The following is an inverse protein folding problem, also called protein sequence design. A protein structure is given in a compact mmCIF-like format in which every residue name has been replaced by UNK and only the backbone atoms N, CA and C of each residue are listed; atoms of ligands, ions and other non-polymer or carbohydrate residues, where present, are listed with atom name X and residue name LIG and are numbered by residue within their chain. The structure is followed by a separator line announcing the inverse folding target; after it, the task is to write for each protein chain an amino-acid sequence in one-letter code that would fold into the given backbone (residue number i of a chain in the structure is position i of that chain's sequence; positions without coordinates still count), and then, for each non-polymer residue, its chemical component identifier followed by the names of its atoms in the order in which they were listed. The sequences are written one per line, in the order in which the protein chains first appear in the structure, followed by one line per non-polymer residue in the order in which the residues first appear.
data_IF_562663840616
#
_entry.id   IF_562663840616
#
_cell.length_a   1.000
_cell.length_b   1.000
_cell.length_c   1.000
_cell.angle_alpha   90.00
_cell.angle_beta   90.00
_cell.angle_gamma   90.00
#
_symmetry.space_group_name_H-M   'P 1'
#
loop_
_entity.id
_entity.type
_entity.pdbx_description
1 polymer ?
#
# COMPACT_ATOMS: atom_id res chain seq x y z
N UNK A 1 6.04 -37.92 -35.42
CA UNK A 1 5.20 -36.66 -34.24
C UNK A 1 5.64 -38.44 -33.28
N UNK A 2 6.63 -37.43 -32.29
CA UNK A 2 7.30 -38.12 -31.39
C UNK A 2 5.53 -38.23 -30.51
N UNK A 3 5.05 -39.11 -29.70
CA UNK A 3 4.40 -39.43 -28.65
C UNK A 3 4.49 -38.49 -27.74
N UNK A 4 3.56 -37.48 -27.22
CA UNK A 4 3.54 -36.93 -26.35
C UNK A 4 3.32 -37.63 -24.56
N UNK A 5 4.94 -37.81 -23.75
CA UNK A 5 4.43 -38.57 -23.09
C UNK A 5 3.22 -38.44 -21.60
N UNK A 6 2.25 -39.58 -21.45
CA UNK A 6 0.87 -39.52 -20.73
C UNK A 6 1.79 -39.14 -19.23
N UNK A 7 2.45 -38.08 -18.70
CA UNK A 7 2.99 -37.99 -17.57
C UNK A 7 2.05 -36.54 -17.02
N UNK A 8 0.86 -36.10 -17.74
CA UNK A 8 0.15 -34.73 -17.01
C UNK A 8 -0.69 -35.37 -15.13
N UNK A 9 0.59 -35.43 -14.50
CA UNK A 9 -0.19 -35.75 -13.37
C UNK A 9 -1.13 -34.39 -13.33
N UNK A 10 -2.36 -34.22 -13.50
CA UNK A 10 -3.32 -33.49 -12.81
C UNK A 10 -3.38 -33.20 -11.25
N UNK A 11 -2.42 -32.04 -11.06
CA UNK A 11 -2.17 -31.02 -9.68
C UNK A 11 -3.49 -31.62 -9.13
N UNK A 12 -3.72 -32.15 -8.05
CA UNK A 12 -4.76 -32.68 -7.17
C UNK A 12 -5.31 -31.10 -6.94
N UNK A 13 -6.57 -30.91 -6.74
CA UNK A 13 -7.39 -29.28 -7.08
C UNK A 13 -6.90 -29.38 -5.20
N UNK A 14 -6.57 -30.09 -4.59
CA UNK A 14 -6.29 -30.03 -2.90
C UNK A 14 -4.67 -28.79 -3.24
N UNK A 15 -3.80 -29.43 -4.02
CA UNK A 15 -2.66 -29.08 -4.01
C UNK A 15 -2.62 -27.15 -4.57
N UNK A 16 -3.53 -27.18 -5.83
CA UNK A 16 -3.36 -26.47 -5.40
C UNK A 16 -4.17 -25.24 -4.93
N UNK A 17 -5.01 -25.69 -3.74
CA UNK A 17 -5.69 -24.69 -3.13
C UNK A 17 -4.58 -24.34 -1.99
N UNK A 18 -3.77 -25.55 -1.53
CA UNK A 18 -2.86 -25.46 -0.61
C UNK A 18 -1.60 -23.99 -0.53
N UNK A 19 -1.32 -24.14 -2.21
CA UNK A 19 -0.35 -23.40 -2.71
C UNK A 19 -0.81 -21.92 -3.05
N UNK A 20 -2.07 -21.32 -3.14
CA UNK A 20 -3.05 -20.40 -3.02
C UNK A 20 -2.94 -20.05 -1.90
N UNK A 21 -3.24 -20.76 -0.43
CA UNK A 21 -2.79 -20.26 0.75
C UNK A 21 -2.23 -19.53 1.18
N UNK A 22 -0.60 -20.41 0.59
CA UNK A 22 0.68 -19.72 0.78
C UNK A 22 0.86 -18.68 0.12
N UNK A 23 0.48 -18.71 -1.03
CA UNK A 23 0.59 -17.26 -1.66
C UNK A 23 -0.03 -16.37 -1.06
N UNK A 24 -1.26 -16.08 -0.75
CA UNK A 24 -2.51 -15.54 0.39
C UNK A 24 -1.09 -14.98 1.05
N UNK A 25 -1.11 -16.01 2.25
CA UNK A 25 -0.17 -15.78 3.45
C UNK A 25 1.11 -14.64 3.06
N UNK A 26 1.65 -15.03 2.08
CA UNK A 26 2.95 -14.36 1.84
C UNK A 26 3.06 -12.84 1.38
N UNK A 27 1.06 -12.73 0.17
CA UNK A 27 0.98 -11.32 -0.33
C UNK A 27 0.13 -10.39 1.21
N UNK A 28 -0.35 -11.00 2.08
CA UNK A 28 -0.45 -10.54 3.20
C UNK A 28 0.31 -10.02 4.04
N UNK A 29 1.25 -10.46 4.36
CA UNK A 29 2.87 -10.30 5.02
C UNK A 29 2.97 -8.80 4.21
N UNK A 30 3.34 -9.41 2.88
CA UNK A 30 4.75 -7.99 2.05
C UNK A 30 2.78 -6.86 2.03
N UNK A 31 1.61 -6.53 2.04
CA UNK A 31 0.82 -5.95 2.29
C UNK A 31 1.04 -5.25 3.30
N UNK A 32 1.44 -5.61 4.71
CA UNK A 32 1.32 -5.59 6.00
C UNK A 32 2.03 -4.72 6.51
N UNK A 33 4.06 -5.27 5.75
CA UNK A 33 5.07 -5.04 5.87
C UNK A 33 5.09 -3.51 5.11
N UNK A 34 4.52 -3.54 3.92
CA UNK A 34 5.07 -2.55 2.68
C UNK A 34 3.83 -1.12 3.63
N UNK A 35 2.96 -1.31 4.43
CA UNK A 35 2.14 -0.40 4.78
C UNK A 35 2.96 0.39 5.98
N UNK A 36 3.05 -0.69 6.89
CA UNK A 36 4.20 -0.35 8.18
C UNK A 36 5.42 0.59 8.00
N UNK A 37 6.18 0.39 6.90
CA UNK A 37 7.13 1.49 6.56
C UNK A 37 6.53 2.46 5.51
N UNK A 38 5.80 2.71 4.85
CA UNK A 38 5.22 4.26 4.22
C UNK A 38 4.15 4.64 5.66
N UNK A 39 3.77 4.13 6.28
CA UNK A 39 3.19 4.79 7.08
C UNK A 39 4.16 5.20 8.44
N UNK A 40 5.01 4.69 8.79
CA UNK A 40 6.02 5.19 9.56
C UNK A 40 7.10 6.41 9.16
N UNK A 41 7.71 6.20 7.66
CA UNK A 41 8.04 7.38 6.93
C UNK A 41 7.30 8.41 6.46
N UNK A 42 5.89 7.97 6.56
CA UNK A 42 4.95 9.53 6.48
C UNK A 42 4.87 9.88 7.92
N UNK A 43 4.34 9.50 9.15
CA UNK A 43 4.54 9.91 10.18
C UNK A 43 5.71 10.79 10.78
N UNK A 44 6.65 9.50 10.63
CA UNK A 44 8.10 10.48 10.94
C UNK A 44 8.66 11.57 10.25
N UNK A 45 8.33 11.68 9.07
CA UNK A 45 8.22 12.53 8.35
C UNK A 45 7.83 14.04 8.98
N UNK A 46 6.86 13.91 8.95
CA UNK A 46 5.74 15.18 9.92
C UNK A 46 6.13 15.20 11.02
N UNK A 47 6.39 14.35 11.90
CA UNK A 47 6.46 14.61 13.46
C UNK A 47 7.96 15.51 13.15
N UNK A 48 9.08 14.67 12.28
CA UNK A 48 10.36 15.77 12.41
C UNK A 48 10.39 17.10 11.89
N UNK A 49 9.67 17.32 11.06
CA UNK A 49 9.31 18.73 10.68
C UNK A 49 8.44 19.39 11.59
N UNK A 50 7.73 19.15 12.26
CA UNK A 50 6.48 19.27 13.23
C UNK A 50 7.51 20.00 14.61
N UNK A 51 8.81 19.12 14.86
CA UNK A 51 9.55 19.57 15.67
C UNK A 51 10.64 20.36 15.63
N UNK A 52 11.03 20.68 14.45
CA UNK A 52 11.86 21.70 13.67
C UNK A 52 11.63 22.58 13.76
N UNK A 53 9.71 23.23 13.61
CA UNK A 53 9.31 24.66 13.76
C UNK A 53 8.65 24.58 14.75
N UNK A 54 8.62 23.97 15.83
CA UNK A 54 7.95 24.45 17.26
C UNK A 54 6.77 23.86 17.15
N UNK A 55 5.64 23.34 16.67
CA UNK A 55 4.56 22.75 16.93
C UNK A 55 4.28 21.60 17.36
N UNK A 56 3.80 22.30 18.85
CA UNK A 56 3.28 21.33 20.27
C UNK A 56 2.26 20.07 19.35
N UNK A 57 2.48 18.65 19.60
CA UNK A 57 1.55 17.75 19.07
C UNK A 57 1.92 16.58 20.13
N UNK A 58 1.23 15.79 19.49
CA UNK A 58 0.88 14.28 19.61
C UNK A 58 1.26 12.96 18.63
N UNK A 59 1.68 12.34 18.55
CA UNK A 59 2.39 10.84 17.74
C UNK A 59 1.35 9.79 18.45
N UNK A 60 0.31 9.65 17.65
CA UNK A 60 0.01 8.75 18.72
C UNK A 60 -1.11 7.19 17.16
N UNK A 61 -1.54 6.12 17.90
CA UNK A 61 -2.18 5.48 17.07
C UNK A 61 -3.34 5.74 15.50
N UNK A 62 -4.00 7.07 16.08
CA UNK A 62 -4.22 7.75 15.40
C UNK A 62 -3.98 8.55 14.56
N UNK A 63 -2.47 8.45 14.59
CA UNK A 63 -1.33 9.81 13.98
C UNK A 63 -0.89 10.65 14.65
N UNK A 64 -0.69 11.62 14.04
CA UNK A 64 -0.04 12.85 14.63
C UNK A 64 -1.26 13.86 14.31
N UNK A 65 -1.45 14.50 16.06
CA UNK A 65 -2.19 15.49 16.15
C UNK A 65 -1.38 17.07 16.80
N UNK A 66 -1.77 18.20 16.03
CA UNK A 66 -1.21 19.11 16.23
C UNK A 66 -1.58 20.32 17.38
N UNK A 67 -1.44 21.14 18.80
CA UNK A 67 -1.65 21.29 19.72
C UNK A 67 -1.50 22.83 19.66
N UNK A 68 -1.41 23.26 18.19
CA UNK A 68 -1.55 24.60 17.58
C UNK A 68 -2.56 25.08 17.29
N UNK A 69 -3.28 26.21 17.80
CA UNK A 69 -4.18 27.20 17.76
C UNK A 69 -4.04 27.91 16.21
N UNK A 70 -5.45 28.17 15.99
CA UNK A 70 -5.42 28.58 14.10
C UNK A 70 -4.37 29.88 13.91
N UNK A 71 -4.66 30.65 14.61
CA UNK A 71 -3.62 31.66 15.00
C UNK A 71 -2.02 31.56 14.84
N UNK A 72 -1.58 30.34 14.94
CA UNK A 72 -0.64 29.99 15.89
C UNK A 72 0.31 28.92 14.11
N UNK A 73 -0.61 29.45 12.98
CA UNK A 73 -0.35 28.86 11.71
C UNK A 73 0.08 29.94 11.05
N UNK A 74 1.61 29.68 10.13
CA UNK A 74 2.46 30.53 9.66
C UNK A 74 2.16 29.57 8.01
N UNK A 75 1.89 30.01 6.88
CA UNK A 75 1.66 29.47 5.39
C UNK A 75 3.00 28.44 5.68
N UNK A 76 3.99 29.09 5.60
CA UNK A 76 5.40 28.30 5.09
C UNK A 76 4.98 27.04 6.65
N UNK A 77 4.96 27.23 7.57
CA UNK A 77 4.97 26.11 8.94
C UNK A 77 3.89 24.92 8.25
N UNK A 78 2.84 25.42 7.76
CA UNK A 78 1.90 24.51 7.53
C UNK A 78 2.32 23.36 6.19
N UNK A 79 2.77 24.33 4.87
CA UNK A 79 3.29 23.24 3.97
C UNK A 79 4.38 22.91 3.95
N UNK A 80 5.55 23.56 5.33
CA UNK A 80 6.63 22.28 5.46
C UNK A 80 6.04 21.12 6.42
N UNK A 81 5.27 21.15 7.24
CA UNK A 81 4.77 20.05 7.98
C UNK A 81 3.67 19.02 7.53
N UNK A 82 2.75 19.78 6.49
CA UNK A 82 1.90 18.91 6.43
C UNK A 82 2.49 18.29 4.69
N UNK A 83 3.18 18.49 4.02
CA UNK A 83 4.17 17.98 3.29
C UNK A 83 5.17 17.06 2.89
N UNK A 84 5.77 17.05 4.18
CA UNK A 84 6.85 16.56 4.73
C UNK A 84 6.61 14.82 4.72
N UNK A 85 5.70 14.57 5.04
CA UNK A 85 5.20 13.42 5.30
C UNK A 85 5.02 12.90 3.58
N UNK A 86 3.94 13.45 3.47
CA UNK A 86 3.66 12.83 2.03
C UNK A 86 5.05 12.50 0.94
N UNK A 87 5.79 13.79 0.66
CA UNK A 87 6.90 13.63 0.47
C UNK A 87 7.69 12.89 0.57
N UNK A 88 8.44 11.99 1.57
CA UNK A 88 8.60 11.43 2.21
C UNK A 88 7.78 9.96 1.72
N UNK A 89 6.79 9.82 1.87
CA UNK A 89 6.34 8.43 1.73
C UNK A 89 6.04 8.31 -0.03
N UNK A 90 6.15 9.05 -0.70
CA UNK A 90 6.54 9.39 -2.16
C UNK A 90 8.01 8.43 -2.79
N UNK A 91 8.85 9.43 -1.62
CA UNK A 91 10.11 9.09 -1.63
C UNK A 91 10.63 7.19 -1.48
N UNK A 92 9.62 6.96 -0.52
CA UNK A 92 9.70 5.83 -0.28
C UNK A 92 9.66 4.66 -1.39
N UNK A 93 8.22 5.32 -1.78
CA UNK A 93 7.58 4.71 -3.56
C UNK A 93 8.45 4.33 -4.56
N UNK A 94 8.99 5.61 -5.20
CA UNK A 94 10.26 6.03 -5.87
C UNK A 94 10.97 5.58 -5.77
N UNK A 95 11.91 5.06 -4.54
CA UNK A 95 13.10 4.09 -4.44
C UNK A 95 12.55 2.48 -4.76
N UNK A 96 11.32 2.26 -4.08
CA UNK A 96 10.68 0.95 -4.26
C UNK A 96 10.49 0.34 -5.49
N UNK A 97 10.28 1.38 -6.64
CA UNK A 97 10.02 1.33 -7.97
C UNK A 97 11.76 1.25 -9.03
N UNK A 98 12.33 2.22 -8.45
CA UNK A 98 13.65 1.79 -8.81
C UNK A 98 14.61 0.37 -8.79
N UNK A 99 14.63 0.47 -7.33
CA UNK A 99 15.07 -1.48 -6.90
C UNK A 99 14.39 -1.96 -8.02
N UNK A 100 12.83 -2.16 -7.66
CA UNK A 100 12.11 -3.16 -8.52
C UNK A 100 12.36 -3.17 -9.75
N UNK A 101 12.95 -2.21 -10.89
CA UNK A 101 13.47 -2.35 -12.09
C UNK A 101 14.49 -2.71 -12.04
N UNK A 102 15.19 -1.64 -11.43
CA UNK A 102 16.85 -2.26 -11.68
C UNK A 102 17.34 -3.69 -10.75
N UNK A 103 17.40 -3.97 -10.33
CA UNK A 103 17.76 -5.05 -9.38
C UNK A 103 16.67 -6.67 -8.74
N UNK A 104 15.26 -5.95 -8.67
CA UNK A 104 14.65 -7.17 -9.02
C UNK A 104 13.54 -7.88 -9.50
N UNK A 105 13.38 -7.17 -10.74
CA UNK A 105 11.98 -7.88 -12.19
C UNK A 105 12.76 -9.33 -12.67
N UNK A 106 13.97 -8.95 -12.60
CA UNK A 106 14.29 -10.72 -12.55
C UNK A 106 15.02 -11.72 -11.43
N UNK A 107 14.79 -11.31 -10.66
CA UNK A 107 15.03 -12.30 -9.62
C UNK A 107 13.97 -12.79 -9.28
N UNK A 108 14.15 -14.25 -8.77
CA UNK A 108 13.13 -15.34 -7.73
C UNK A 108 12.93 -14.75 -6.51
N UNK A 109 11.48 -14.61 -5.86
CA UNK A 109 11.59 -14.40 -4.25
C UNK A 109 10.47 -13.27 -4.45
N UNK A 110 9.91 -13.19 -3.20
CA UNK A 110 8.93 -12.39 -2.67
C UNK A 110 9.32 -10.53 -2.37
N UNK A 111 10.84 -10.48 -2.66
CA UNK A 111 11.46 -9.06 -3.09
C UNK A 111 10.77 -8.15 -3.55
N UNK A 112 10.13 -8.73 -4.89
CA UNK A 112 9.42 -8.01 -5.83
C UNK A 112 7.85 -8.04 -5.70
N UNK A 113 7.43 -8.61 -4.80
CA UNK A 113 5.84 -8.24 -4.61
C UNK A 113 5.88 -7.48 -3.29
N UNK A 114 6.83 -7.22 -2.45
CA UNK A 114 7.00 -6.15 -1.25
C UNK A 114 7.35 -5.12 -2.04
N UNK A 115 8.28 -4.49 -2.63
CA UNK A 115 8.33 -3.29 -3.63
C UNK A 115 7.29 -2.75 -4.05
N UNK A 116 6.32 -3.76 -5.22
CA UNK A 116 5.33 -3.33 -5.39
C UNK A 116 4.47 -3.00 -4.36
N UNK A 117 3.82 -4.00 -3.27
CA UNK A 117 3.27 -3.13 -2.27
C UNK A 117 3.75 -2.14 -1.77
N UNK A 118 4.92 -1.50 -1.82
CA UNK A 118 5.66 -0.18 -1.09
C UNK A 118 5.04 0.53 -2.18
N UNK A 119 5.65 0.23 -3.83
CA UNK A 119 4.92 1.30 -4.30
C UNK A 119 3.54 1.44 -4.50
N UNK A 120 2.69 0.73 -4.38
CA UNK A 120 1.21 1.00 -3.93
C UNK A 120 0.69 1.28 -2.69
N UNK A 121 0.93 1.64 -1.61
CA UNK A 121 0.94 1.95 -0.30
C UNK A 121 1.80 3.13 -0.46
N UNK A 122 2.71 3.69 -1.00
CA UNK A 122 3.35 4.91 -0.82
C UNK A 122 2.10 5.58 -1.98
N UNK A 123 1.72 5.26 -3.39
CA UNK A 123 0.39 5.98 -3.83
C UNK A 123 -0.90 6.30 -3.11
N UNK A 124 -1.11 5.26 -2.50
CA UNK A 124 -2.20 5.15 -1.79
C UNK A 124 -2.35 6.02 -0.67
N UNK A 125 -1.20 6.26 0.13
CA UNK A 125 -0.73 7.26 1.45
C UNK A 125 -0.52 8.78 0.66
N UNK A 126 -0.36 9.14 -0.38
CA UNK A 126 -0.27 10.74 -1.31
C UNK A 126 -1.72 10.72 -2.00
N UNK A 127 -2.07 9.91 -3.00
CA UNK A 127 -2.97 9.97 -3.52
C UNK A 127 -4.52 10.34 -3.44
N UNK A 128 -4.69 8.77 -2.24
CA UNK A 128 -5.70 8.37 -1.76
C UNK A 128 -5.80 9.10 -0.46
N UNK A 129 -4.70 9.41 0.24
CA UNK A 129 -4.39 10.02 1.35
C UNK A 129 -5.26 11.53 0.85
N UNK A 130 -4.69 12.21 -0.51
CA UNK A 130 -5.32 13.19 -0.39
C UNK A 130 -7.13 13.68 -0.56
N UNK A 131 -7.21 12.46 -1.49
CA UNK A 131 -8.80 12.73 -1.40
C UNK A 131 -9.54 11.96 -0.20
N UNK A 132 -9.26 11.57 0.98
CA UNK A 132 -9.43 11.36 2.46
C UNK A 132 -9.52 12.78 2.91
N UNK A 133 -8.65 12.99 2.98
CA UNK A 133 -8.04 14.57 4.00
C UNK A 133 -8.96 15.41 3.33
N UNK A 134 -9.00 15.42 1.52
CA UNK A 134 -9.80 16.42 1.47
C UNK A 134 -11.35 16.22 1.79
N UNK A 135 -12.04 15.47 1.83
CA UNK A 135 -13.66 14.71 2.59
C UNK A 135 -13.20 15.23 3.78
N UNK A 136 -11.99 15.08 4.81
CA UNK A 136 -12.02 15.70 6.12
C UNK A 136 -11.63 16.66 6.54
N UNK A 137 -11.39 17.40 5.68
CA UNK A 137 -10.56 18.68 5.69
C UNK A 137 -9.30 18.96 6.86
N UNK A 138 -8.26 17.54 6.95
CA UNK A 138 -7.75 16.81 7.35
C UNK A 138 -6.16 17.14 6.65
N UNK A 139 -5.08 16.82 7.69
CA UNK A 139 -4.19 15.96 7.09
C UNK A 139 -3.28 16.95 6.29
N UNK A 140 -2.97 16.50 4.96
CA UNK A 140 -2.41 16.76 4.12
C UNK A 140 -3.07 18.06 3.04
N UNK A 141 -4.50 17.62 3.45
CA UNK A 141 -5.55 18.88 2.64
C UNK A 141 -5.26 20.19 2.31
N UNK A 142 -4.91 20.87 4.04
CA UNK A 142 -3.86 22.13 4.35
C UNK A 142 -2.63 22.63 2.89
N UNK A 143 -2.24 22.05 2.39
CA UNK A 143 -1.15 21.86 1.42
C UNK A 143 -1.72 22.76 0.19
N UNK A 144 -2.66 21.68 -0.53
CA UNK A 144 -3.12 22.85 -1.27
C UNK A 144 -4.74 23.61 -1.04
N UNK A 145 -4.76 23.50 -0.08
CA UNK A 145 -5.68 24.82 0.17
C UNK A 145 -5.12 26.31 0.76
N UNK A 146 -3.89 25.70 1.09
CA UNK A 146 -3.02 27.46 1.63
C UNK A 146 -2.43 27.62 0.32
N UNK A 147 -1.82 27.06 -0.64
CA UNK A 147 -1.37 27.37 -1.45
C UNK A 147 -1.80 27.52 -2.81
N UNK A 148 -3.14 27.28 -3.06
CA UNK A 148 -4.26 27.38 -4.06
C UNK A 148 -5.29 28.08 -3.83
N UNK A 149 -5.77 27.77 -3.03
CA UNK A 149 -7.33 28.00 -2.32
C UNK A 149 -7.57 29.55 -1.96
N UNK A 150 -6.90 30.10 -1.62
CA UNK A 150 -7.16 31.74 -0.86
C UNK A 150 -8.10 31.96 -0.12
N UNK A 151 -8.72 30.79 0.29
CA UNK A 151 -10.18 31.14 1.18
C UNK A 151 -10.93 29.69 0.70
N UNK A 152 -11.41 29.35 -0.26
CA UNK A 152 -12.50 28.70 -1.06
C UNK A 152 -11.39 27.23 -1.35
N UNK A 153 -12.28 26.14 -0.33
CA UNK A 153 -11.98 24.77 -1.02
C UNK A 153 -12.06 23.93 -2.41
N UNK A 154 -12.53 24.63 -3.54
CA UNK A 154 -12.42 23.92 -4.60
C UNK A 154 -11.14 23.87 -4.95
N UNK A 155 -10.22 24.49 -5.32
CA UNK A 155 -8.88 24.09 -5.66
C UNK A 155 -8.69 22.72 -5.29
N UNK A 156 -8.29 22.26 -4.11
CA UNK A 156 -7.83 21.38 -3.32
C UNK A 156 -8.88 20.00 -3.86
N UNK A 157 -10.12 20.05 -3.32
CA UNK A 157 -11.28 19.74 -4.15
C UNK A 157 -10.89 18.88 -5.43
N UNK A 158 -10.60 19.85 -6.45
CA UNK A 158 -10.73 19.26 -7.81
C UNK A 158 -9.26 18.73 -8.15
N UNK A 159 -7.96 19.19 -7.30
CA UNK A 159 -6.46 18.68 -7.77
C UNK A 159 -6.98 16.54 -6.71
N UNK A 160 -7.61 16.57 -5.62
CA UNK A 160 -7.83 15.46 -4.95
C UNK A 160 -8.26 14.24 -5.94
N UNK A 161 -9.31 14.88 -6.78
CA UNK A 161 -10.38 14.01 -7.75
C UNK A 161 -9.65 14.01 -9.10
N UNK A 162 -8.21 14.53 -9.81
CA UNK A 162 -7.53 14.19 -10.42
C UNK A 162 -6.57 13.90 -9.81
N UNK A 163 -5.90 13.29 -8.64
CA UNK A 163 -5.35 12.13 -7.89
C UNK A 163 -6.05 11.59 -8.07
N UNK A 164 -6.65 11.05 -7.27
CA UNK A 164 -8.10 10.15 -7.48
C UNK A 164 -8.21 9.07 -8.86
N UNK A 165 -8.28 9.93 -10.10
CA UNK A 165 -8.54 9.94 -11.05
C UNK A 165 -7.34 9.04 -12.21
N UNK A 166 -6.01 9.92 -11.19
CA UNK A 166 -4.70 9.11 -11.48
C UNK A 166 -4.24 7.48 -10.90
N UNK A 167 -4.83 7.62 -9.60
CA UNK A 167 -4.91 6.26 -9.11
C UNK A 167 -5.31 5.04 -9.80
N UNK A 168 -6.25 5.21 -10.75
CA UNK A 168 -7.06 4.28 -11.92
C UNK A 168 -6.15 3.90 -12.78
N UNK A 169 -5.78 5.09 -13.55
CA UNK A 169 -4.83 4.98 -14.15
C UNK A 169 -4.13 4.07 -14.29
N UNK A 170 -2.72 4.69 -12.98
CA UNK A 170 -1.83 3.62 -12.50
C UNK A 170 -2.38 1.94 -11.63
N UNK A 171 -3.12 2.23 -11.35
CA UNK A 171 -3.71 0.74 -11.18
C UNK A 171 -3.40 -0.22 -12.06
N UNK A 172 -4.06 0.59 -13.27
CA UNK A 172 -3.91 -0.26 -14.78
C UNK A 172 -2.74 -0.55 -15.47
N UNK A 173 -1.67 0.74 -15.28
CA UNK A 173 -0.38 0.47 -15.77
C UNK A 173 0.60 -0.85 -14.95
N UNK A 174 -0.06 -0.98 -13.50
CA UNK A 174 0.89 -1.54 -12.89
C UNK A 174 0.57 -3.30 -12.86
N UNK A 175 -0.53 -3.56 -13.96
CA UNK A 175 -1.17 -4.97 -13.59
C UNK A 175 0.28 -5.94 -14.24
N UNK A 176 0.71 -5.53 -15.44
CA UNK A 176 1.95 -6.71 -15.97
C UNK A 176 2.89 -6.55 -14.80
N UNK A 177 3.97 -5.41 -14.50
CA UNK A 177 4.76 -5.85 -13.03
C UNK A 177 4.03 -6.25 -12.57
N UNK A 178 2.87 -6.26 -11.63
CA UNK A 178 2.67 -7.27 -10.59
C UNK A 178 2.28 -8.83 -10.74
N UNK A 179 2.13 -9.29 -12.47
CA UNK A 179 1.94 -10.76 -12.68
C UNK A 179 3.33 -11.38 -12.96
N UNK A 180 3.84 -10.25 -12.95
CA UNK A 180 5.27 -10.54 -13.39
C UNK A 180 6.12 -10.37 -11.91
N UNK A 181 5.82 -10.34 -11.21
CA UNK A 181 6.44 -10.09 -9.28
C UNK A 181 5.84 -11.79 -8.81
N UNK A 182 4.87 -12.33 -9.47
CA UNK A 182 4.85 -13.72 -8.98
C UNK A 182 5.87 -14.54 -8.89
N UNK A 183 6.07 -15.50 -7.83
CA UNK A 183 7.00 -16.67 -7.90
C UNK A 183 6.56 -17.45 -8.74
N UNK A 184 5.12 -18.30 -9.10
CA UNK A 184 5.03 -19.11 -9.52
C UNK A 184 4.41 -19.31 -10.56
N UNK A 185 4.79 -19.93 -11.96
CA UNK A 185 4.53 -20.06 -12.83
C UNK A 185 2.70 -20.48 -12.59
N UNK A 186 2.86 -21.78 -11.90
CA UNK A 186 1.22 -22.53 -11.68
C UNK A 186 0.68 -21.74 -11.30
N UNK A 187 0.87 -20.15 -10.89
CA UNK A 187 -0.08 -19.30 -10.36
C UNK A 187 -0.74 -18.41 -11.40
N UNK A 188 0.14 -18.22 -12.12
CA UNK A 188 0.36 -17.06 -13.36
C UNK A 188 -0.13 -17.81 -14.67
N UNK A 189 -0.88 -19.18 -14.26
CA UNK A 189 -1.85 -19.68 -15.65
C UNK A 189 -3.07 -18.61 -16.03
N UNK A 190 -3.69 -18.40 -17.77
CA UNK A 190 -4.65 -17.64 -17.37
C UNK A 190 -6.00 -18.07 -16.50
N UNK A 191 -6.32 -19.22 -16.70
CA UNK A 191 -7.31 -20.19 -16.19
C UNK A 191 -7.41 -20.04 -14.71
N UNK A 192 -6.24 -19.26 -13.60
CA UNK A 192 -6.27 -19.17 -12.51
C UNK A 192 -5.93 -17.52 -12.32
N UNK A 193 -6.11 -16.96 -12.95
CA UNK A 193 -5.95 -15.53 -12.95
C UNK A 193 -7.37 -14.65 -11.46
N UNK A 194 -8.27 -15.21 -11.36
CA UNK A 194 -9.45 -14.79 -10.65
C UNK A 194 -8.70 -15.43 -8.93
N UNK A 195 -8.31 -16.48 -9.08
CA UNK A 195 -7.77 -16.92 -7.94
C UNK A 195 -6.56 -16.58 -7.29
N UNK A 196 -5.45 -15.87 -8.17
CA UNK A 196 -4.27 -15.06 -8.07
C UNK A 196 -5.14 -13.88 -7.44
N UNK A 197 -5.69 -12.80 -8.10
CA UNK A 197 -6.48 -11.59 -8.11
C UNK A 197 -7.25 -11.67 -6.30
N UNK A 198 -7.47 -12.61 -6.72
CA UNK A 198 -8.11 -12.81 -4.92
C UNK A 198 -7.28 -13.08 -3.86
N UNK A 199 -6.11 -14.07 -4.04
CA UNK A 199 -5.15 -14.25 -3.04
C UNK A 199 -4.12 -13.36 -3.10
N UNK A 200 -4.08 -12.64 -4.12
CA UNK A 200 -2.73 -11.62 -3.78
C UNK A 200 -3.09 -10.16 -4.07
N UNK A 201 -4.59 -9.45 -4.05
CA UNK A 201 -4.70 -8.21 -4.18
C UNK A 201 -5.86 -8.00 -3.42
N UNK A 202 -7.40 -8.64 -3.68
CA UNK A 202 -8.48 -8.44 -3.28
C UNK A 202 -7.89 -9.04 -1.69
N UNK A 203 -7.66 -10.00 -1.32
CA UNK A 203 -7.68 -10.60 0.12
C UNK A 203 -6.73 -10.23 1.00
N UNK A 204 -5.54 -9.97 0.52
CA UNK A 204 -4.74 -9.09 1.32
C UNK A 204 -4.85 -7.50 1.68
N UNK A 205 -5.34 -6.96 0.58
CA UNK A 205 -5.95 -5.72 0.71
C UNK A 205 -7.18 -5.78 2.01
N UNK A 206 -8.22 -6.64 1.89
CA UNK A 206 -9.32 -6.83 2.39
C UNK A 206 -8.82 -6.95 3.96
N UNK A 207 -8.29 -8.19 4.67
CA UNK A 207 -8.18 -8.67 5.80
C UNK A 207 -6.88 -7.64 6.38
N UNK A 208 -5.85 -7.32 5.41
CA UNK A 208 -4.59 -6.59 5.98
C UNK A 208 -5.33 -5.05 6.29
N UNK A 209 -5.95 -4.29 5.65
CA UNK A 209 -6.78 -3.77 6.01
C UNK A 209 -7.73 -3.86 7.45
N UNK A 210 -8.19 -4.56 7.31
CA UNK A 210 -8.99 -4.99 8.27
C UNK A 210 -7.87 -5.25 9.89
N UNK A 211 -6.49 -6.04 9.40
CA UNK A 211 -5.52 -6.11 10.61
C UNK A 211 -5.30 -4.76 11.33
N UNK A 212 -5.14 -3.98 10.02
CA UNK A 212 -4.53 -2.55 10.54
C UNK A 212 -5.77 -1.97 11.42
N UNK A 213 -6.74 -1.62 10.83
CA UNK A 213 -7.84 -1.03 11.60
C UNK A 213 -7.99 -1.33 13.11
N UNK A 214 -8.10 -2.83 12.99
CA UNK A 214 -7.95 -3.35 14.44
C UNK A 214 -7.27 -2.92 15.30
N UNK A 215 -5.85 -2.82 14.89
CA UNK A 215 -4.45 -2.51 15.27
C UNK A 215 -4.36 -1.24 16.06
N UNK A 216 -5.35 0.06 15.38
CA UNK A 216 -5.73 1.19 15.35
C UNK A 216 -6.89 1.18 16.94
N UNK A 217 -7.81 0.23 16.99
CA UNK A 217 -8.77 1.09 18.15
C UNK A 217 -7.90 1.25 19.45
N UNK A 218 -8.70 1.97 20.20
CA UNK A 218 -10.16 2.28 19.96
C UNK A 218 -10.04 3.67 19.15
N UNK A 219 -9.15 4.13 18.47
CA UNK A 219 -8.77 5.42 17.65
C UNK A 219 -9.17 5.57 16.23
N UNK A 220 -9.62 4.92 15.66
CA UNK A 220 -9.85 4.14 14.70
C UNK A 220 -10.94 5.67 13.81
N UNK A 221 -10.53 6.94 13.16
CA UNK A 221 -11.58 7.52 12.91
C UNK A 221 -12.50 7.66 11.08
N UNK A 222 -12.83 8.27 10.74
CA UNK A 222 -13.42 8.36 9.53
C UNK A 222 -12.45 8.51 8.35
N UNK A 223 -11.21 9.41 8.64
CA UNK A 223 -9.88 9.62 7.76
C UNK A 223 -9.58 8.34 7.21
N UNK A 224 -9.29 7.68 8.57
CA UNK A 224 -8.34 6.25 8.71
C UNK A 224 -9.11 5.73 7.57
N UNK A 225 -10.56 5.07 7.19
CA UNK A 225 -11.25 4.39 7.26
C UNK A 225 -11.53 4.94 5.40
N UNK A 226 -11.59 6.17 5.03
CA UNK A 226 -10.85 6.44 4.00
C UNK A 226 -10.19 6.33 3.12
N UNK A 227 -9.12 6.37 3.87
CA UNK A 227 -7.56 5.95 3.20
C UNK A 227 -7.69 4.36 3.18
N UNK A 228 -7.87 3.60 3.44
CA UNK A 228 -8.30 2.37 3.28
C UNK A 228 -9.16 2.21 2.16
N UNK A 229 -10.05 2.62 2.10
CA UNK A 229 -11.39 2.86 1.44
C UNK A 229 -10.66 3.28 -0.79
N UNK A 230 -10.04 4.48 0.27
CA UNK A 230 -9.40 5.23 -1.31
C UNK A 230 -8.41 4.32 -2.14
N UNK A 231 -7.40 3.11 -1.52
CA UNK A 231 -6.90 2.28 -2.10
C UNK A 231 -7.15 1.05 -3.22
N UNK A 232 -8.90 1.14 -2.99
CA UNK A 232 -9.74 0.17 -4.35
C UNK A 232 -9.42 1.08 -5.48
N UNK A 233 -9.82 1.98 -5.74
CA UNK A 233 -8.79 3.08 -6.71
C UNK A 233 -8.07 2.48 -7.38
N UNK A 234 -7.37 2.10 -6.89
CA UNK A 234 -5.77 1.63 -7.23
C UNK A 234 -5.76 0.46 -7.63
N UNK A 235 -6.24 -0.25 -6.21
CA UNK A 235 -6.26 -1.97 -6.65
C UNK A 235 -7.66 -2.55 -7.54
N UNK A 236 -8.51 -1.64 -7.78
CA UNK A 236 -9.48 -1.94 -8.54
C UNK A 236 -9.31 -2.49 -10.11
N UNK A 237 -8.82 -1.05 -10.27
CA UNK A 237 -7.97 -1.47 -12.17
C UNK A 237 -6.85 -2.10 -12.47
N UNK A 238 -6.42 -2.03 -11.11
CA UNK A 238 -5.48 -3.43 -10.85
C UNK A 238 -5.49 -5.01 -11.53
N UNK A 239 -6.38 -5.32 -10.59
CA UNK A 239 -6.98 -6.63 -10.49
C UNK A 239 -8.28 -6.85 -11.71
N UNK A 240 -8.69 -5.63 -12.33
CA UNK A 240 -9.17 -6.14 -13.56
C UNK A 240 -7.98 -6.18 -15.20
N UNK A 241 -7.29 -5.02 -14.88
CA UNK A 241 -5.93 -5.76 -15.44
C UNK A 241 -5.72 -6.85 -15.46
N UNK A 242 -4.87 -7.43 -14.54
CA UNK A 242 -4.73 -8.87 -14.37
C UNK A 242 -5.71 -9.72 -14.81
N UNK A 243 -6.83 -9.29 -14.31
CA UNK A 243 -7.51 -10.32 -15.08
C UNK A 243 -7.86 -10.71 -16.66
N UNK A 244 -7.65 -9.52 -17.45
CA UNK A 244 -7.92 -9.36 -19.22
C UNK A 244 -6.20 -9.38 -19.69
N UNK A 245 -4.94 -9.62 -18.76
CA UNK A 245 -4.29 -9.18 -19.53
C UNK A 245 -4.01 -11.03 -19.86
N UNK A 246 -3.38 -10.97 -21.55
CA UNK A 246 -3.15 -12.23 -21.78
C UNK A 246 -1.59 -12.71 -21.77
N UNK A 247 -1.27 -11.91 -21.09
CA UNK A 247 0.66 -13.04 -20.78
C UNK A 247 0.06 -14.16 -19.90
N UNK A 248 0.59 -14.86 -20.23
CA UNK A 248 0.83 -16.49 -20.28
C UNK A 248 1.84 -17.07 -20.51
N UNK A 249 2.37 -17.30 -19.20
CA UNK A 249 3.76 -18.30 -19.37
C UNK A 249 3.54 -19.60 -18.66
N UNK A 250 3.14 -20.33 -20.19
CA UNK A 250 3.25 -21.51 -20.12
C UNK A 250 4.48 -22.38 -19.80
N UNK A 251 4.95 -22.62 -18.23
CA UNK A 251 6.08 -23.63 -18.30
C UNK A 251 4.91 -24.64 -17.58
N UNK A 252 5.43 -26.14 -17.52
CA UNK A 252 4.85 -27.16 -17.27
C UNK A 252 5.35 -27.87 -15.65
N UNK A 253 6.36 -27.21 -15.50
CA UNK A 253 7.02 -27.22 -14.07
C UNK A 253 6.58 -26.21 -12.86
N UNK A 254 5.80 -27.06 -12.14
CA UNK A 254 5.22 -26.55 -11.21
C UNK A 254 6.89 -26.03 -10.36
N UNK A 255 6.76 -25.01 -9.96
CA UNK A 255 7.71 -24.30 -8.97
C UNK A 255 7.34 -24.16 -7.48
N UNK A 256 8.04 -24.59 -6.70
CA UNK A 256 7.77 -24.76 -5.44
C UNK A 256 7.22 -23.37 -4.33
N UNK A 257 6.01 -23.27 -4.30
CA UNK A 257 6.26 -21.74 -3.35
C UNK A 257 6.52 -22.22 -1.78
N UNK A 258 7.01 -21.27 -1.26
CA UNK A 258 7.31 -21.49 0.15
C UNK A 258 6.79 -20.43 0.90
N UNK A 259 6.07 -20.61 2.55
CA UNK A 259 5.62 -19.89 3.02
C UNK A 259 6.61 -18.76 3.91
N UNK A 260 7.38 -17.52 3.76
CA UNK A 260 7.59 -16.99 4.43
C UNK A 260 7.54 -16.43 5.69
N UNK A 261 8.17 -17.15 6.64
CA UNK A 261 7.66 -16.93 8.26
C UNK A 261 8.55 -15.98 8.91
N UNK A 262 9.45 -15.33 7.94
CA UNK A 262 10.14 -14.40 8.15
C UNK A 262 9.39 -12.93 8.31
N UNK A 263 8.77 -13.04 6.40
CA UNK A 263 8.11 -11.46 6.78
C UNK A 263 7.11 -12.22 7.41
N UNK A 264 6.13 -12.74 7.70
CA UNK A 264 5.02 -13.27 8.41
C UNK A 264 5.45 -12.48 9.91
N UNK A 265 6.43 -12.80 10.46
CA UNK A 265 6.75 -12.61 12.00
C UNK A 265 7.44 -11.01 11.81
N UNK A 266 7.95 -10.99 10.47
CA UNK A 266 8.27 -8.92 11.01
C UNK A 266 7.26 -8.16 10.72
N UNK A 267 5.69 -8.51 10.15
CA UNK A 267 4.49 -8.18 10.05
C UNK A 267 3.65 -7.82 11.37
N UNK A 268 4.12 -9.33 11.83
CA UNK A 268 3.16 -9.36 13.20
C UNK A 268 3.66 -8.68 14.80
N UNK A 269 5.64 -8.40 14.31
CA UNK A 269 5.97 -7.98 15.48
C UNK A 269 6.03 -6.39 15.08
N UNK A 270 6.08 -6.00 13.77
CA UNK A 270 5.85 -5.06 13.60
C UNK A 270 4.46 -3.86 13.71
N UNK A 271 3.51 -4.60 14.01
CA UNK A 271 2.30 -4.71 14.30
C UNK A 271 2.23 -3.73 15.77
N UNK A 272 2.54 -5.06 16.22
CA UNK A 272 2.56 -5.26 17.78
C UNK A 272 3.56 -4.06 18.60
N UNK A 273 4.88 -3.91 17.69
CA UNK A 273 5.74 -3.01 18.73
C UNK A 273 4.97 -1.91 17.90
N UNK A 274 4.58 -1.23 16.71
CA UNK A 274 3.94 -0.37 16.70
C UNK A 274 2.72 0.49 17.65
N UNK A 275 1.70 -0.76 18.09
CA UNK A 275 0.87 -0.75 19.02
C UNK A 275 1.31 -0.56 20.65
N UNK A 276 2.50 -0.94 20.78
CA UNK A 276 3.00 -0.64 22.44
C UNK A 276 3.90 0.67 22.13
N UNK A 277 4.47 1.20 21.30
CA UNK A 277 5.65 2.19 21.09
C UNK A 277 4.53 3.35 21.11
N UNK A 278 2.86 3.82 20.34
CA UNK A 278 2.21 5.00 20.04
C UNK A 278 0.96 4.37 20.82
N UNK A 279 0.44 3.43 22.01
CA UNK A 279 -0.52 3.36 22.58
C UNK A 279 -0.71 4.15 23.27
N UNK A 280 -0.07 4.95 23.94
CA UNK A 280 0.08 6.09 25.30
C UNK A 280 -0.04 7.20 24.25
N UNK A 281 0.17 7.32 23.38
CA UNK A 281 0.73 8.86 22.58
C UNK A 281 2.31 9.48 23.02
N UNK A 282 2.96 9.81 21.99
CA UNK A 282 4.72 10.22 22.40
C UNK A 282 4.34 11.80 21.89
N UNK A 283 4.70 12.85 23.19
CA UNK A 283 4.61 13.92 22.98
C UNK A 283 5.58 14.25 21.97
N UNK A 284 5.19 15.22 21.16
CA UNK A 284 6.65 15.82 19.74
C UNK A 284 6.61 17.44 20.22
#
# INVERSE_FOLDING_TARGET
MQPVPALVSKSSTAAVRAKFRVVFANALACYLVAYQVVAFAYQAGTVLMARRQGVPGTWSLGGVRFELGDSGWRPNMVLQVYSTGPALALGVGLLALVVFWQRQRHRRGLGKLLLLWLVLHALGAVFGGLLADTVTQSGSWYVPNWLLGGGDTWPSTVLALLLAAGQLVLGNLVAIPFLLAQDSHTVLQFERRPQLVRATIIGPWLLGSGLLALSRLPHLGLNEVLRFATMSLLLGPLALGCLQESFSQKKWTPSPTRLAWGLLALAGLGLVAWRLALGGGVRI
#
